data_IF_062241151021
#
_entry.id   IF_062241151021
#
_cell.length_a   1.000
_cell.length_b   1.000
_cell.length_c   1.000
_cell.angle_alpha   90.00
_cell.angle_beta   90.00
_cell.angle_gamma   90.00
#
_symmetry.space_group_name_H-M   'P 1'
#
loop_
_entity.id
_entity.type
_entity.pdbx_description
1 polymer ?
#
# COMPACT_ATOMS: atom_id res chain seq x y z
N UNK A 1 -14.22 -38.71 -15.11
CA UNK A 1 -13.74 -38.14 -14.92
C UNK A 1 -14.70 -36.74 -15.04
N UNK A 2 -14.85 -36.33 -13.82
CA UNK A 2 -16.27 -35.39 -14.16
C UNK A 2 -15.25 -33.27 -14.46
N UNK A 3 -16.10 -33.52 -15.67
CA UNK A 3 -15.50 -32.02 -16.57
C UNK A 3 -16.32 -30.94 -16.38
N UNK A 4 -17.43 -31.02 -15.55
CA UNK A 4 -17.83 -29.87 -14.91
C UNK A 4 -17.46 -29.44 -13.71
N UNK A 5 -17.04 -30.59 -12.60
CA UNK A 5 -16.33 -29.84 -11.63
C UNK A 5 -15.22 -29.36 -11.55
N UNK A 6 -14.27 -29.90 -12.42
CA UNK A 6 -12.82 -29.62 -13.12
C UNK A 6 -13.00 -28.18 -13.80
N UNK A 7 -14.12 -27.60 -14.91
CA UNK A 7 -14.38 -26.55 -15.42
C UNK A 7 -14.79 -25.03 -14.34
N UNK A 8 -15.56 -25.37 -13.51
CA UNK A 8 -16.18 -25.10 -12.37
C UNK A 8 -14.64 -24.59 -11.28
N UNK A 9 -13.80 -25.34 -10.68
CA UNK A 9 -12.87 -24.83 -10.23
C UNK A 9 -12.13 -24.11 -10.61
N UNK A 10 -11.68 -24.50 -12.25
CA UNK A 10 -10.73 -23.84 -13.22
C UNK A 10 -11.44 -22.52 -13.22
N UNK A 11 -11.93 -22.28 -13.50
CA UNK A 11 -12.98 -20.75 -13.87
C UNK A 11 -13.03 -20.05 -12.30
N UNK A 12 -12.91 -20.60 -11.00
CA UNK A 12 -12.84 -20.30 -9.67
C UNK A 12 -11.17 -19.61 -9.85
N UNK A 13 -10.13 -20.36 -10.08
CA UNK A 13 -8.64 -20.69 -10.25
C UNK A 13 -8.45 -19.36 -11.19
N UNK A 14 -9.13 -19.27 -12.06
CA UNK A 14 -8.81 -17.49 -12.99
C UNK A 14 -9.53 -16.75 -12.49
N UNK A 15 -10.05 -16.43 -11.74
CA UNK A 15 -10.96 -15.35 -10.90
C UNK A 15 -10.04 -15.26 -9.61
N UNK A 16 -9.62 -15.72 -9.20
CA UNK A 16 -8.59 -15.03 -8.02
C UNK A 16 -7.08 -15.02 -8.69
N UNK A 17 -6.50 -15.91 -9.37
CA UNK A 17 -5.43 -14.87 -10.10
C UNK A 17 -5.14 -14.53 -11.17
N UNK A 18 -6.52 -13.66 -11.32
CA UNK A 18 -6.35 -12.56 -11.96
C UNK A 18 -6.83 -11.43 -10.52
N UNK A 19 -7.59 -11.17 -9.49
CA UNK A 19 -7.45 -10.62 -8.85
C UNK A 19 -6.47 -10.25 -7.50
N UNK A 20 -5.37 -11.94 -7.52
CA UNK A 20 -4.24 -11.60 -6.99
C UNK A 20 -3.56 -10.44 -8.17
N UNK A 21 -3.14 -10.71 -9.41
CA UNK A 21 -2.78 -10.19 -10.26
C UNK A 21 -2.69 -8.37 -9.97
N UNK A 22 -3.95 -8.11 -10.01
CA UNK A 22 -4.94 -6.76 -9.56
C UNK A 22 -4.26 -6.13 -8.64
N UNK A 23 -4.48 -6.83 -7.72
CA UNK A 23 -3.84 -6.64 -5.91
C UNK A 23 -2.53 -6.47 -6.76
N UNK A 24 -1.41 -7.20 -7.17
CA UNK A 24 -0.09 -6.74 -7.04
C UNK A 24 -0.16 -5.61 -7.94
N UNK A 25 -0.26 -5.40 -9.12
CA UNK A 25 -0.46 -4.19 -9.96
C UNK A 25 -0.73 -3.26 -9.54
N UNK A 26 -1.90 -3.18 -8.72
CA UNK A 26 -1.85 -1.85 -7.34
C UNK A 26 -0.97 -1.65 -6.86
N UNK A 27 -0.27 -2.22 -6.03
CA UNK A 27 0.75 -2.02 -4.73
C UNK A 27 1.76 -1.40 -5.38
N UNK A 28 2.20 -2.61 -6.86
CA UNK A 28 3.53 -2.15 -7.80
C UNK A 28 3.07 -1.42 -8.17
N UNK A 29 2.02 -0.44 -8.35
CA UNK A 29 1.93 0.78 -9.41
C UNK A 29 2.48 0.94 -10.98
N UNK A 30 2.20 -0.82 -11.25
CA UNK A 30 2.29 -1.22 -12.56
C UNK A 30 0.72 -0.88 -13.37
N UNK A 31 1.06 -1.01 -14.76
CA UNK A 31 -0.18 -1.10 -15.92
C UNK A 31 0.27 -2.76 -16.05
N UNK A 32 -1.07 -3.19 -15.38
CA UNK A 32 -1.15 -4.67 -15.81
C UNK A 32 -0.58 -5.42 -17.10
N UNK A 33 -1.43 -4.72 -18.53
CA UNK A 33 -1.55 -4.71 -19.83
C UNK A 33 0.10 -4.79 -20.24
N UNK A 34 0.93 -4.58 -19.51
CA UNK A 34 1.98 -4.65 -20.60
C UNK A 34 3.42 -5.35 -18.89
N UNK A 35 2.96 -5.52 -17.71
CA UNK A 35 3.60 -6.10 -16.83
C UNK A 35 4.04 -7.60 -17.40
N UNK A 36 5.06 -8.03 -17.97
CA UNK A 36 5.21 -9.41 -18.51
C UNK A 36 5.18 -10.97 -17.24
N UNK A 37 5.36 -10.09 -15.53
CA UNK A 37 4.83 -10.80 -14.65
C UNK A 37 3.88 -10.54 -14.53
N UNK A 38 3.00 -10.24 -14.51
CA UNK A 38 1.50 -10.02 -13.95
C UNK A 38 0.44 -10.47 -15.11
N UNK A 39 1.09 -10.66 -16.21
CA UNK A 39 0.13 -10.59 -17.34
C UNK A 39 -0.34 -12.42 -17.81
N UNK A 40 -0.49 -12.76 -18.77
CA UNK A 40 -1.29 -13.72 -18.88
C UNK A 40 0.11 -14.49 -20.13
N UNK A 41 1.13 -14.23 -20.09
CA UNK A 41 2.22 -15.36 -20.53
C UNK A 41 2.71 -16.18 -19.97
N UNK A 42 3.41 -16.88 -20.40
CA UNK A 42 4.63 -18.01 -19.37
C UNK A 42 5.34 -17.62 -18.91
N UNK A 43 5.53 -16.40 -18.65
CA UNK A 43 6.69 -16.04 -17.94
C UNK A 43 6.19 -14.99 -16.47
N UNK A 44 4.52 -15.20 -16.24
CA UNK A 44 3.76 -14.33 -15.56
C UNK A 44 3.82 -15.64 -14.43
N UNK A 45 3.94 -14.29 -13.07
CA UNK A 45 3.88 -15.59 -11.55
C UNK A 45 3.33 -16.45 -11.52
N UNK A 46 3.25 -17.67 -10.97
CA UNK A 46 2.18 -18.74 -10.98
C UNK A 46 1.26 -18.00 -9.65
N UNK A 47 0.36 -18.97 -9.85
CA UNK A 47 -0.84 -18.54 -8.71
C UNK A 47 -0.17 -18.47 -7.09
N UNK A 48 0.51 -19.15 -6.67
CA UNK A 48 1.47 -19.76 -5.45
C UNK A 48 2.33 -18.49 -5.14
N UNK A 49 3.15 -18.24 -6.24
CA UNK A 49 4.12 -17.19 -6.59
C UNK A 49 3.65 -15.78 -6.12
N UNK A 50 2.47 -15.62 -6.29
CA UNK A 50 1.63 -13.74 -6.34
C UNK A 50 0.68 -13.94 -4.85
N UNK A 51 0.65 -15.16 -4.10
CA UNK A 51 -0.08 -15.55 -2.69
C UNK A 51 1.21 -14.95 -2.12
N UNK A 52 2.27 -16.07 -1.92
CA UNK A 52 3.59 -15.50 -0.98
C UNK A 52 4.26 -14.37 -1.00
N UNK A 53 4.37 -13.50 -2.46
CA UNK A 53 4.60 -12.39 -2.46
C UNK A 53 3.66 -11.04 -1.82
N UNK A 54 2.53 -11.31 -1.80
CA UNK A 54 1.31 -10.40 -0.86
C UNK A 54 1.61 -10.97 0.27
N UNK A 55 1.87 -12.22 0.88
CA UNK A 55 2.37 -12.48 2.22
C UNK A 55 3.52 -11.52 3.18
N UNK A 56 4.08 -11.81 1.90
CA UNK A 56 5.25 -11.15 2.22
C UNK A 56 5.54 -9.73 2.19
N UNK A 57 5.18 -9.20 1.65
CA UNK A 57 4.32 -7.43 1.81
C UNK A 57 3.16 -7.18 3.19
N UNK A 58 3.38 -8.09 3.79
CA UNK A 58 2.19 -8.27 4.69
C UNK A 58 0.63 -7.56 4.63
N UNK A 59 0.52 -7.87 2.86
CA UNK A 59 -1.26 -7.54 2.68
C UNK A 59 -1.86 -8.73 2.78
N UNK A 60 -1.53 -10.01 3.23
CA UNK A 60 -2.41 -10.66 3.40
C UNK A 60 -2.20 -11.36 4.98
N UNK A 61 -2.95 -11.76 5.80
CA UNK A 61 -3.36 -12.38 7.03
C UNK A 61 -2.96 -13.60 7.38
N UNK A 62 -2.49 -14.21 7.96
CA UNK A 62 -2.02 -15.48 7.95
C UNK A 62 -3.13 -16.77 7.97
N UNK A 63 -4.52 -15.87 7.82
CA UNK A 63 -5.85 -16.64 8.07
C UNK A 63 -5.83 -16.66 6.12
N UNK A 64 -6.25 -15.58 5.27
CA UNK A 64 -6.31 -15.62 4.26
C UNK A 64 -5.54 -16.46 3.52
N UNK A 65 -3.52 -16.29 3.67
CA UNK A 65 -2.51 -16.70 3.34
C UNK A 65 -3.45 -18.69 3.35
N UNK A 66 -3.48 -19.08 4.21
CA UNK A 66 -3.71 -20.19 5.05
C UNK A 66 -4.98 -20.62 4.04
N UNK A 67 -5.99 -19.91 3.66
CA UNK A 67 -7.29 -20.07 2.99
C UNK A 67 -7.12 -20.52 1.02
N UNK A 68 -5.84 -19.52 0.74
CA UNK A 68 -5.37 -19.64 -0.73
C UNK A 68 -4.69 -20.58 -1.03
N UNK A 69 -3.71 -21.11 0.21
CA UNK A 69 -3.08 -22.40 -0.03
C UNK A 69 -4.14 -23.70 -0.13
N UNK A 70 -5.20 -23.91 0.90
CA UNK A 70 -6.20 -25.07 0.81
C UNK A 70 -6.84 -24.85 -0.66
N UNK A 71 -7.52 -23.65 -0.77
CA UNK A 71 -7.85 -23.73 -2.04
C UNK A 71 -7.23 -24.25 -3.28
N UNK A 72 -5.31 -23.88 -3.24
CA UNK A 72 -5.01 -23.94 -4.44
C UNK A 72 -4.38 -25.87 -4.48
N UNK A 73 -4.25 -26.08 -3.21
CA UNK A 73 -3.93 -27.82 -2.75
C UNK A 73 -5.23 -28.49 -3.26
N UNK A 74 -6.27 -28.39 -3.20
CA UNK A 74 -7.85 -28.67 -3.71
C UNK A 74 -7.86 -28.82 -5.20
N UNK A 75 -7.77 -27.50 -5.51
CA UNK A 75 -7.30 -27.53 -7.53
C UNK A 75 -6.67 -28.57 -8.16
N UNK A 76 -5.39 -28.13 -7.32
CA UNK A 76 -3.99 -29.20 -8.18
C UNK A 76 -4.48 -30.36 -8.14
N UNK A 77 -5.04 -31.12 -6.88
CA UNK A 77 -5.99 -32.65 -6.98
C UNK A 77 -6.81 -32.57 -7.83
N UNK A 78 -7.48 -31.63 -8.32
CA UNK A 78 -8.76 -31.60 -9.36
C UNK A 78 -8.27 -32.00 -10.75
N UNK A 79 -7.33 -30.53 -10.67
CA UNK A 79 -6.28 -30.46 -12.01
C UNK A 79 -5.69 -31.91 -12.61
N UNK A 80 -4.56 -32.49 -12.03
CA UNK A 80 -3.54 -32.81 -12.40
C UNK A 80 -3.50 -34.34 -11.86
N UNK A 81 -5.00 -35.02 -11.32
CA UNK A 81 -5.23 -36.71 -11.03
C UNK A 81 -6.52 -36.66 -11.84
N UNK A 82 -6.18 -37.40 -13.06
CA UNK A 82 -7.68 -38.38 -13.85
C UNK A 82 -8.29 -38.68 -13.28
N UNK A 83 -7.71 -39.30 -12.26
CA UNK A 83 -8.43 -40.42 -10.97
C UNK A 83 -9.92 -39.62 -9.95
N UNK A 84 -9.26 -37.91 -9.87
CA UNK A 84 -9.80 -37.42 -8.93
C UNK A 84 -11.21 -36.73 -9.65
N UNK A 85 -12.27 -37.74 -9.81
CA UNK A 85 -13.62 -36.98 -10.08
C UNK A 85 -14.94 -36.38 -9.41
N UNK A 86 -14.52 -36.43 -8.36
CA UNK A 86 -15.66 -35.83 -7.22
C UNK A 86 -14.72 -34.50 -6.00
N UNK A 87 -15.35 -33.90 -5.62
CA UNK A 87 -14.89 -33.73 -4.62
C UNK A 87 -14.66 -33.91 -3.13
N UNK A 88 -15.30 -34.79 -2.78
CA UNK A 88 -14.51 -35.78 -1.80
C UNK A 88 -13.65 -36.19 -1.82
N UNK A 89 -13.42 -37.02 -2.82
CA UNK A 89 -12.05 -37.97 -3.24
C UNK A 89 -10.64 -36.20 -3.49
N UNK A 90 -10.94 -35.10 -3.69
CA UNK A 90 -10.20 -34.31 -3.68
C UNK A 90 -9.99 -33.86 -2.67
N UNK A 91 -10.83 -33.90 -1.79
CA UNK A 91 -10.78 -33.15 -0.13
C UNK A 91 -9.92 -34.19 0.59
N UNK A 92 -10.26 -35.57 0.59
CA UNK A 92 -9.62 -36.62 1.16
C UNK A 92 -8.24 -36.67 0.39
N UNK A 93 -7.94 -36.66 -0.43
CA UNK A 93 -6.39 -36.79 -1.29
C UNK A 93 -5.59 -35.46 -1.05
N UNK A 94 -6.33 -34.26 -0.41
CA UNK A 94 -5.64 -33.08 -0.06
C UNK A 94 -5.77 -32.85 1.41
N UNK A 95 -6.21 -33.97 2.01
CA UNK A 95 -6.46 -33.73 3.52
C UNK A 95 -6.79 -32.51 4.02
N UNK A 96 -7.82 -31.82 3.15
CA UNK A 96 -8.31 -30.48 3.52
C UNK A 96 -10.11 -30.82 3.78
N UNK A 97 -10.42 -31.77 3.99
CA UNK A 97 -11.67 -31.88 4.27
C UNK A 97 -12.03 -30.79 5.87
N UNK A 98 -11.41 -31.17 6.75
CA UNK A 98 -11.47 -30.26 8.53
C UNK A 98 -11.16 -28.47 8.05
N UNK A 99 -11.09 -28.31 6.70
CA UNK A 99 -11.01 -26.96 6.49
C UNK A 99 -12.03 -26.77 5.56
N UNK A 100 -12.62 -27.21 5.02
CA UNK A 100 -14.71 -27.13 4.00
C UNK A 100 -15.48 -27.88 5.01
N UNK A 101 -15.29 -28.40 6.08
CA UNK A 101 -16.21 -28.74 6.74
C UNK A 101 -17.27 -27.79 7.17
N UNK A 102 -16.26 -26.84 8.09
CA UNK A 102 -16.99 -25.39 8.63
C UNK A 102 -17.79 -24.59 7.88
N UNK A 103 -18.07 -25.05 6.29
CA UNK A 103 -18.77 -24.29 5.62
C UNK A 103 -20.02 -24.98 5.30
N UNK A 104 -20.08 -26.08 5.94
CA UNK A 104 -21.41 -27.20 5.74
C UNK A 104 -22.26 -26.53 6.53
N UNK A 105 -23.78 -26.20 6.31
CA UNK A 105 -24.88 -25.99 6.98
C UNK A 105 -25.13 -26.87 8.23
N UNK A 106 -24.93 -26.61 9.57
CA UNK A 106 -25.32 -27.42 10.48
C UNK A 106 -26.58 -28.29 10.71
N UNK A 107 -26.03 -29.49 10.64
CA UNK A 107 -27.03 -31.45 10.51
C UNK A 107 -26.91 -31.44 9.25
N UNK A 108 -25.95 -30.94 8.53
CA UNK A 108 -25.87 -31.38 6.68
C UNK A 108 -24.89 -32.25 6.85
N UNK A 109 -24.99 -33.60 5.91
CA UNK A 109 -23.98 -34.46 5.89
C UNK A 109 -22.86 -34.17 4.68
N UNK A 110 -22.03 -34.83 4.55
CA UNK A 110 -20.77 -34.21 3.97
C UNK A 110 -20.80 -35.13 3.02
N UNK A 111 -21.62 -34.88 2.13
CA UNK A 111 -21.75 -35.97 0.50
C UNK A 111 -20.94 -34.77 -0.62
N UNK A 112 -20.79 -35.15 -1.82
CA UNK A 112 -20.31 -34.89 -2.66
C UNK A 112 -21.16 -33.31 -3.02
N UNK A 113 -22.55 -33.22 -2.58
CA UNK A 113 -23.21 -32.33 -3.82
C UNK A 113 -22.96 -31.08 -2.48
N UNK A 114 -23.44 -31.17 -1.18
CA UNK A 114 -22.75 -30.57 -0.01
C UNK A 114 -21.41 -30.38 0.05
N UNK A 115 -20.29 -30.91 -0.31
CA UNK A 115 -18.91 -30.37 -0.30
C UNK A 115 -18.61 -29.74 -1.63
N UNK A 116 -19.39 -29.84 -2.28
CA UNK A 116 -19.32 -28.17 -3.81
C UNK A 116 -19.52 -27.71 -3.17
N UNK A 117 -21.10 -27.34 -2.86
CA UNK A 117 -21.94 -26.36 -2.40
C UNK A 117 -20.86 -25.46 -1.16
N UNK A 118 -20.17 -26.21 -0.17
CA UNK A 118 -19.51 -25.99 0.97
C UNK A 118 -18.29 -25.37 0.37
N UNK A 119 -17.52 -25.63 -0.75
CA UNK A 119 -16.25 -25.44 -1.12
C UNK A 119 -16.77 -23.97 -2.05
N UNK A 120 -17.45 -23.94 -2.73
CA UNK A 120 -18.26 -22.66 -3.59
C UNK A 120 -18.10 -21.75 -1.83
N UNK A 121 -18.97 -21.81 -0.84
CA UNK A 121 -19.19 -21.09 0.16
C UNK A 121 -17.53 -20.41 0.38
N UNK A 122 -16.84 -21.48 0.82
CA UNK A 122 -14.87 -20.99 0.93
C UNK A 122 -14.38 -20.45 0.17
N UNK A 123 -14.28 -20.41 -1.65
CA UNK A 123 -14.15 -19.94 -2.26
C UNK A 123 -14.84 -18.44 -2.16
N UNK A 124 -16.29 -18.05 -1.91
CA UNK A 124 -16.83 -16.70 -1.83
C UNK A 124 -16.25 -15.94 -0.88
N UNK A 125 -15.91 -16.64 0.29
CA UNK A 125 -15.34 -15.99 1.82
C UNK A 125 -13.89 -15.43 1.17
N UNK A 126 -12.89 -16.02 0.29
CA UNK A 126 -11.72 -15.70 -0.01
C UNK A 126 -12.10 -14.79 -0.98
N UNK A 127 -13.14 -14.71 -1.94
CA UNK A 127 -13.32 -13.39 -2.75
C UNK A 127 -13.59 -12.14 -2.04
N UNK A 128 -14.58 -12.20 -0.96
CA UNK A 128 -14.62 -11.35 0.05
C UNK A 128 -13.43 -10.95 0.77
N UNK A 129 -12.63 -11.77 1.27
CA UNK A 129 -11.02 -11.01 2.09
C UNK A 129 -10.14 -10.81 1.31
N UNK A 130 -9.95 -10.86 -0.13
CA UNK A 130 -9.11 -10.38 -0.87
C UNK A 130 -9.92 -8.74 -1.45
N UNK A 131 -11.29 -8.67 -1.36
CA UNK A 131 -11.97 -7.77 -2.29
C UNK A 131 -11.67 -6.63 -0.56
N UNK A 132 -11.73 -7.00 0.47
CA UNK A 132 -11.80 -6.49 1.69
C UNK A 132 -9.83 -5.47 2.00
N UNK A 133 -9.03 -6.66 1.57
CA UNK A 133 -7.55 -6.58 1.54
C UNK A 133 -7.36 -5.31 0.61
N UNK A 134 -7.72 -5.65 -0.66
CA UNK A 134 -7.63 -4.61 -2.42
C UNK A 134 -7.95 -2.97 -1.54
N UNK A 135 -9.14 -3.05 -0.61
CA UNK A 135 -9.63 -1.74 -0.36
C UNK A 135 -9.03 -0.81 0.64
N UNK A 136 -8.31 -1.60 1.61
CA UNK A 136 -7.23 -1.39 2.63
C UNK A 136 -6.35 -0.72 1.85
N UNK A 137 -5.57 -1.54 0.73
CA UNK A 137 -4.52 -1.10 -0.19
C UNK A 137 -5.01 0.05 -0.64
N UNK A 138 -5.93 0.38 -1.33
CA UNK A 138 -5.94 1.52 -2.12
C UNK A 138 -6.33 2.45 -1.05
N UNK A 139 -6.99 2.49 -0.06
CA UNK A 139 -7.00 3.33 1.60
C UNK A 139 -5.50 3.88 2.23
N UNK A 140 -4.77 3.23 1.88
CA UNK A 140 -3.22 3.37 2.18
C UNK A 140 -2.35 4.20 1.14
N UNK A 141 -2.53 3.68 0.29
CA UNK A 141 -2.24 4.29 -0.87
C UNK A 141 -2.64 5.49 -1.36
N UNK A 142 -3.98 6.57 -0.85
CA UNK A 142 -4.71 7.50 -1.08
C UNK A 142 -3.91 8.12 -0.51
N UNK A 143 -3.89 7.54 1.28
CA UNK A 143 -3.04 8.60 2.19
C UNK A 143 -2.02 8.95 2.19
N UNK A 144 -1.07 8.00 1.27
CA UNK A 144 0.41 8.26 1.25
C UNK A 144 0.47 9.33 0.20
N UNK A 145 -0.44 9.43 -1.08
CA UNK A 145 -0.60 10.81 -1.79
C UNK A 145 -0.59 11.71 -1.52
N UNK A 146 -1.76 12.03 -0.41
CA UNK A 146 -2.56 13.45 0.30
C UNK A 146 -0.92 13.95 1.11
N UNK A 147 -0.01 13.12 1.71
CA UNK A 147 1.31 13.22 2.22
C UNK A 147 1.92 14.32 1.38
N UNK A 148 2.35 12.90 -0.06
CA UNK A 148 2.84 13.69 -1.04
C UNK A 148 2.65 14.89 -1.19
N UNK A 149 1.53 15.21 -1.66
CA UNK A 149 0.99 16.56 -1.97
C UNK A 149 1.25 17.35 -0.97
N UNK A 150 1.10 17.40 0.22
CA UNK A 150 1.42 18.31 1.60
C UNK A 150 2.75 18.14 1.63
N UNK A 151 3.50 17.59 1.27
CA UNK A 151 4.92 18.05 1.30
C UNK A 151 5.54 18.62 0.43
N UNK A 152 4.67 18.25 -1.17
CA UNK A 152 5.50 19.57 -2.40
C UNK A 152 4.55 20.96 -2.07
N UNK A 153 3.89 21.09 -1.57
CA UNK A 153 3.17 22.50 -0.99
C UNK A 153 4.68 23.08 -0.25
N UNK A 154 4.71 22.23 1.13
CA UNK A 154 5.85 22.86 1.68
C UNK A 154 7.47 23.17 1.35
N UNK A 155 7.49 22.05 0.45
CA UNK A 155 8.80 22.38 -0.32
C UNK A 155 8.84 23.44 -1.28
N UNK A 156 7.52 23.70 -1.54
CA UNK A 156 7.32 25.25 -2.68
C UNK A 156 7.34 26.27 -1.81
N UNK A 157 6.75 25.76 -0.42
CA UNK A 157 6.46 27.11 0.53
C UNK A 157 8.02 28.17 1.12
N UNK A 158 8.67 26.73 1.12
CA UNK A 158 10.13 27.23 1.49
C UNK A 158 10.63 27.93 0.59
N UNK A 159 10.95 27.25 -0.88
CA UNK A 159 11.88 27.81 -2.08
C UNK A 159 11.48 29.48 -2.08
N UNK A 160 9.82 29.83 -2.10
CA UNK A 160 9.32 30.90 -1.93
C UNK A 160 9.72 32.04 -0.87
N UNK A 161 9.93 31.40 0.60
CA UNK A 161 10.16 32.26 1.64
C UNK A 161 11.40 32.43 1.27
N UNK A 162 12.79 31.52 0.97
CA UNK A 162 14.06 31.81 0.47
C UNK A 162 13.93 33.00 -0.39
N UNK A 163 13.39 33.00 -1.57
CA UNK A 163 13.51 33.97 -2.45
C UNK A 163 12.68 35.72 -1.90
N UNK A 164 11.66 35.17 -0.50
CA UNK A 164 11.53 36.45 -0.54
C UNK A 164 12.27 37.23 0.09
N UNK A 165 13.28 36.19 1.26
CA UNK A 165 14.25 36.74 2.18
C UNK A 165 15.10 37.65 1.68
N UNK A 166 15.57 36.81 0.57
CA UNK A 166 16.88 37.48 -0.50
C UNK A 166 16.36 38.78 -0.90
N UNK A 167 14.77 39.18 -1.28
CA UNK A 167 14.28 40.32 -2.24
C UNK A 167 14.13 41.38 -0.79
N UNK A 168 14.13 40.62 0.28
CA UNK A 168 14.08 41.70 1.22
C UNK A 168 15.23 42.53 2.09
N UNK A 169 15.91 41.36 2.02
CA UNK A 169 17.56 41.96 2.12
C UNK A 169 18.01 42.73 0.80
N UNK A 170 17.55 42.43 -0.15
CA UNK A 170 18.22 43.45 -1.10
C UNK A 170 17.15 45.32 -1.12
N UNK A 171 16.20 45.17 -0.67
CA UNK A 171 15.83 45.88 -0.46
C UNK A 171 15.81 47.06 0.49
N UNK A 172 16.39 46.13 1.79
CA UNK A 172 16.35 46.79 2.92
C UNK A 172 18.03 47.52 2.75
N UNK A 173 19.32 46.83 2.28
CA UNK A 173 20.09 47.36 1.43
C UNK A 173 20.34 48.20 0.54
N UNK A 174 19.28 48.70 -0.48
CA UNK A 174 19.13 49.79 -1.11
C UNK A 174 18.18 50.91 -0.46
N UNK A 175 17.70 50.50 0.70
CA UNK A 175 17.12 51.80 1.70
C UNK A 175 18.20 52.10 2.14
N UNK A 176 19.41 51.65 2.87
CA UNK A 176 20.21 51.91 3.47
C UNK A 176 21.61 52.98 3.11
N UNK A 177 21.37 52.25 2.08
CA UNK A 177 22.13 52.75 1.13
C UNK A 177 21.39 54.42 0.17
N UNK A 178 20.20 54.37 0.50
CA UNK A 178 19.60 55.48 -0.18
C UNK A 178 19.31 56.81 0.81
N UNK A 179 19.05 56.25 1.82
CA UNK A 179 18.90 57.55 3.18
C UNK A 179 20.18 57.11 4.09
N UNK A 180 20.88 56.83 3.87
CA UNK A 180 22.29 57.05 5.11
C UNK A 180 21.97 56.58 6.41
N UNK A 181 21.25 55.39 6.38
CA UNK A 181 20.71 55.57 7.69
C UNK A 181 21.53 54.00 8.40
N UNK A 182 22.02 54.27 9.58
CA UNK A 182 23.06 53.67 10.51
C UNK A 182 22.60 52.07 10.11
N UNK A 183 23.25 51.00 9.71
CA UNK A 183 22.70 49.88 9.82
C UNK A 183 22.48 49.52 11.14
N UNK A 184 22.52 49.83 11.90
CA UNK A 184 21.55 49.53 13.28
C UNK A 184 20.35 49.82 13.52
N UNK A 185 20.30 50.88 12.72
CA UNK A 185 18.64 51.19 12.46
C UNK A 185 17.81 50.40 10.91
N UNK A 186 18.17 50.03 10.21
CA UNK A 186 18.21 49.73 8.54
C UNK A 186 17.39 47.90 8.97
N UNK A 187 18.42 47.89 10.18
CA UNK A 187 17.74 46.08 10.37
C UNK A 187 16.25 46.39 11.32
N UNK A 188 16.07 47.05 11.66
CA UNK A 188 14.53 47.37 12.41
C UNK A 188 13.66 46.95 11.35
N UNK A 189 13.59 48.08 10.20
CA UNK A 189 12.58 47.72 9.23
C UNK A 189 12.45 46.18 9.20
N UNK A 190 13.66 46.02 8.58
CA UNK A 190 14.24 44.14 8.06
C UNK A 190 13.42 43.38 8.97
N UNK A 191 13.10 43.47 10.13
CA UNK A 191 12.96 42.49 11.25
C UNK A 191 11.08 43.08 11.31
N UNK A 192 10.68 43.94 11.16
CA UNK A 192 9.63 44.07 11.44
C UNK A 192 8.85 43.27 9.96
N UNK A 193 9.01 44.06 8.68
CA UNK A 193 8.88 43.18 7.65
C UNK A 193 8.73 41.65 7.70
N UNK A 194 9.66 41.10 8.08
CA UNK A 194 9.93 39.63 8.40
C UNK A 194 9.38 39.35 9.63
N UNK A 195 8.98 39.72 10.32
CA UNK A 195 7.88 38.75 11.75
C UNK A 195 6.46 39.20 11.12
N UNK A 196 6.09 40.44 10.40
CA UNK A 196 4.88 40.50 9.89
C UNK A 196 4.19 39.33 9.16
N UNK A 197 5.22 38.93 7.99
CA UNK A 197 5.26 37.95 6.55
C UNK A 197 5.14 36.53 7.67
N UNK A 198 6.13 36.34 8.63
CA UNK A 198 6.26 35.35 9.59
C UNK A 198 4.88 35.04 10.25
N UNK A 199 4.74 35.81 10.48
CA UNK A 199 2.92 35.60 11.38
C UNK A 199 1.95 35.16 10.13
N UNK A 200 1.52 36.12 9.07
CA UNK A 200 0.52 35.71 8.22
C UNK A 200 0.62 34.31 7.13
N UNK A 201 2.28 33.99 7.26
CA UNK A 201 2.48 32.31 7.21
C UNK A 201 1.48 31.38 7.98
N UNK A 202 2.47 31.83 9.42
CA UNK A 202 1.69 30.97 10.77
C UNK A 202 0.19 31.34 10.74
N UNK A 203 -0.64 32.23 10.75
CA UNK A 203 -2.14 32.28 10.27
C UNK A 203 -2.51 30.98 9.35
N UNK A 204 -1.86 31.31 8.15
CA UNK A 204 -2.42 30.28 7.09
C UNK A 204 -2.08 28.87 7.04
N UNK A 205 -1.09 28.59 7.37
CA UNK A 205 0.01 27.40 7.69
C UNK A 205 0.29 26.93 9.20
N UNK A 206 -0.51 26.62 10.32
CA UNK A 206 -0.49 26.30 11.48
C UNK A 206 0.41 25.35 11.88
N UNK A 207 0.92 24.34 10.59
CA UNK A 207 1.61 23.05 10.99
C UNK A 207 2.94 23.16 10.73
N UNK A 208 3.30 24.36 9.64
CA UNK A 208 4.53 24.86 8.88
C UNK A 208 5.33 24.86 9.67
N UNK A 209 6.54 24.32 10.16
CA UNK A 209 7.13 24.16 10.90
C UNK A 209 8.79 25.42 10.50
N UNK A 210 9.14 25.99 10.89
CA UNK A 210 10.11 26.77 10.38
C UNK A 210 11.24 26.05 11.11
N UNK A 211 12.25 25.63 9.97
CA UNK A 211 13.55 25.56 9.95
C UNK A 211 14.06 26.29 10.03
N UNK A 212 14.44 27.07 11.27
CA UNK A 212 15.51 28.64 11.36
C UNK A 212 17.13 27.64 11.27
N UNK A 213 17.94 28.00 10.12
CA UNK A 213 18.95 27.78 9.99
C UNK A 213 19.73 27.49 10.54
N UNK A 214 19.63 27.81 12.10
CA UNK A 214 20.56 27.91 12.97
C UNK A 214 20.37 26.49 13.94
N UNK A 215 19.25 25.69 14.01
CA UNK A 215 18.94 24.97 14.87
C UNK A 215 19.41 23.44 14.80
N UNK A 216 19.68 23.06 13.42
CA UNK A 216 19.77 21.88 12.91
C UNK A 216 20.96 21.67 13.38
N UNK A 217 22.15 22.29 13.42
CA UNK A 217 23.85 22.50 13.84
C UNK A 217 23.90 22.11 15.13
N UNK A 218 23.10 22.50 16.14
CA UNK A 218 22.98 22.15 17.16
C UNK A 218 22.45 20.76 18.42
N UNK A 219 22.20 20.52 17.35
CA UNK A 219 21.27 18.59 17.48
C UNK A 219 22.13 18.08 16.95
N UNK A 220 22.91 17.95 15.60
CA UNK A 220 24.03 16.91 15.17
C UNK A 220 25.24 17.34 16.00
N UNK A 221 25.73 18.17 16.59
CA UNK A 221 26.68 18.67 17.24
C UNK A 221 26.87 17.68 18.95
N UNK A 222 25.76 17.79 19.39
CA UNK A 222 25.17 17.35 20.68
C UNK A 222 25.08 15.83 20.70
N UNK A 223 24.79 15.01 19.28
CA UNK A 223 24.65 13.93 19.24
C UNK A 223 26.17 13.35 19.15
N UNK A 224 26.64 13.92 18.56
CA UNK A 224 28.38 13.68 18.27
C UNK A 224 29.13 13.42 19.64
N UNK A 225 28.74 14.63 20.16
CA UNK A 225 29.51 14.68 21.32
C UNK A 225 29.15 13.56 22.21
N UNK A 226 28.05 13.29 22.48
CA UNK A 226 27.20 11.77 23.49
C UNK A 226 27.80 10.69 23.00
N UNK A 227 28.18 10.31 21.47
CA UNK A 227 28.89 9.03 20.94
C UNK A 227 30.19 8.67 21.54
N UNK A 228 30.79 9.88 21.82
CA UNK A 228 32.61 10.05 22.11
C UNK A 228 32.82 10.22 23.85
N UNK A 229 31.67 9.76 24.63
CA UNK A 229 32.29 9.33 26.02
C UNK A 229 31.98 8.14 26.71
#
# INVERSE_FOLDING_TARGET
MNIELRSEVLAMSLRLENLLGDILSVILRLPRKDAKTLGDKGSALSFMSKVDFLYDLKKLTKEQYSQLVVFMEVRNKLMHNLEIDSMEKALESSGKLSKIQPYLKQGVEANELNLEYAFTLFYGKILESLGDALKEIIHDLEAEEQVKEKAKDYDLLETHLELFSDAVDDASDMFDKRFGVDPKEGGVLRQAVMAHFMMKIKERYPDFKFTTAGEEVKEQEVKMDAETK
#
